data_IF_419210275323
#
_entry.id   IF_419210275323
#
_cell.length_a   1.000
_cell.length_b   1.000
_cell.length_c   1.000
_cell.angle_alpha   90.00
_cell.angle_beta   90.00
_cell.angle_gamma   90.00
#
_symmetry.space_group_name_H-M   'P 1'
#
loop_
_entity.id
_entity.type
_entity.pdbx_description
1 polymer ?
#
# COMPACT_ATOMS: atom_id res chain seq x y z
N UNK A 1 -0.42 -27.73 -0.20
CA UNK A 1 -0.81 -29.29 -0.09
C UNK A 1 -2.12 -29.37 -0.93
N UNK A 2 -3.18 -29.56 -0.05
CA UNK A 2 -4.57 -30.19 -0.33
C UNK A 2 -5.22 -28.94 -1.55
N UNK A 3 -5.12 -27.97 -1.54
CA UNK A 3 -5.48 -26.90 -2.42
C UNK A 3 -5.06 -26.82 -3.72
N UNK A 4 -3.71 -27.17 -3.67
CA UNK A 4 -2.71 -26.88 -5.11
C UNK A 4 -2.26 -28.25 -5.47
N UNK A 5 -2.48 -29.35 -5.10
CA UNK A 5 -1.81 -30.60 -5.19
C UNK A 5 -0.14 -30.43 -4.96
N UNK A 6 0.19 -29.20 -4.23
CA UNK A 6 1.78 -28.86 -4.21
C UNK A 6 2.25 -29.41 -3.21
N UNK A 7 3.32 -29.97 -2.39
CA UNK A 7 4.23 -29.88 -1.26
C UNK A 7 5.33 -29.03 -1.05
N UNK A 8 5.47 -28.04 -1.91
CA UNK A 8 6.57 -27.44 -2.37
C UNK A 8 6.48 -25.36 -1.09
N UNK A 9 7.22 -25.13 -0.50
CA UNK A 9 7.20 -24.01 0.62
C UNK A 9 6.73 -23.12 -0.40
N UNK A 10 5.53 -22.17 0.04
CA UNK A 10 5.35 -20.68 -0.81
C UNK A 10 5.94 -19.49 -0.27
N UNK A 11 7.90 -20.12 -0.21
CA UNK A 11 7.93 -18.56 0.05
C UNK A 11 8.98 -18.21 -1.04
N UNK A 12 9.29 -18.55 -2.06
CA UNK A 12 9.95 -17.94 -3.49
C UNK A 12 8.85 -17.39 -4.22
N UNK A 13 9.33 -16.71 -5.12
CA UNK A 13 8.64 -16.07 -6.36
C UNK A 13 8.47 -16.45 -7.49
N UNK A 14 9.62 -17.47 -7.54
CA UNK A 14 9.23 -18.49 -8.60
C UNK A 14 7.71 -19.87 -8.43
N UNK A 15 7.94 -20.29 -6.70
CA UNK A 15 6.94 -21.13 -6.49
C UNK A 15 5.24 -20.16 -6.95
N UNK A 16 5.38 -18.88 -6.00
CA UNK A 16 4.33 -18.10 -6.62
C UNK A 16 3.88 -17.80 -7.90
N UNK A 17 4.77 -17.68 -9.05
CA UNK A 17 5.09 -17.35 -9.93
C UNK A 17 3.81 -19.02 -10.52
N UNK A 18 4.15 -19.93 -10.06
CA UNK A 18 3.51 -21.52 -10.92
C UNK A 18 2.08 -21.73 -10.35
N UNK A 19 2.61 -21.25 -8.93
CA UNK A 19 0.99 -21.53 -8.65
C UNK A 19 -0.26 -20.13 -9.34
N UNK A 20 0.68 -19.14 -8.57
CA UNK A 20 -1.04 -17.87 -9.23
C UNK A 20 -0.92 -18.02 -11.06
N UNK A 21 0.14 -18.11 -11.50
CA UNK A 21 0.15 -17.57 -13.04
C UNK A 21 -0.29 -18.53 -13.99
N UNK A 22 0.77 -19.73 -13.69
CA UNK A 22 0.74 -20.85 -14.55
C UNK A 22 -0.34 -22.15 -14.10
N UNK A 23 -0.68 -22.09 -12.97
CA UNK A 23 -1.63 -23.76 -12.60
C UNK A 23 -3.21 -22.70 -12.34
N UNK A 24 -2.83 -21.41 -11.57
CA UNK A 24 -4.41 -20.70 -11.45
C UNK A 24 -4.90 -19.84 -12.50
N UNK A 25 -4.04 -19.71 -13.23
CA UNK A 25 -3.93 -18.71 -14.39
C UNK A 25 -4.38 -17.30 -14.48
N UNK A 26 -4.18 -16.83 -13.02
CA UNK A 26 -4.61 -15.25 -12.84
C UNK A 26 -3.30 -14.48 -13.33
N UNK A 27 -4.09 -12.96 -13.45
CA UNK A 27 -2.94 -12.09 -14.06
C UNK A 27 -1.97 -11.72 -13.66
N UNK A 28 -1.55 -10.90 -13.90
CA UNK A 28 -0.29 -10.12 -12.80
C UNK A 28 -0.57 -9.06 -12.88
N UNK A 29 -1.00 -8.31 -11.52
CA UNK A 29 -1.44 -7.69 -11.05
C UNK A 29 -0.40 -6.16 -10.59
N UNK A 30 0.99 -6.45 -10.59
CA UNK A 30 2.04 -5.62 -10.07
C UNK A 30 3.43 -6.02 -11.15
N UNK A 31 3.92 -5.47 -11.07
CA UNK A 31 5.41 -5.52 -12.25
C UNK A 31 6.69 -5.25 -10.75
N UNK A 32 7.56 -5.71 -11.03
CA UNK A 32 8.99 -5.36 -10.54
C UNK A 32 9.46 -3.83 -11.45
N UNK A 33 10.11 -3.11 -10.24
CA UNK A 33 10.38 -1.61 -10.92
C UNK A 33 12.19 -1.62 -10.68
N UNK A 34 12.87 -1.28 -11.62
CA UNK A 34 14.61 -1.43 -11.65
C UNK A 34 15.03 -0.31 -11.79
N UNK A 35 16.19 0.28 -11.05
CA UNK A 35 16.86 1.50 -11.47
C UNK A 35 17.65 0.49 -12.84
N UNK A 36 17.56 1.63 -14.05
CA UNK A 36 18.53 1.27 -14.91
C UNK A 36 19.98 1.75 -14.82
N UNK A 37 20.93 1.63 -15.50
CA UNK A 37 22.03 1.76 -15.35
C UNK A 37 22.34 3.65 -15.09
N UNK A 38 21.35 4.18 -16.03
CA UNK A 38 21.53 5.97 -15.46
C UNK A 38 20.67 6.10 -14.29
N UNK A 39 20.43 4.95 -13.21
CA UNK A 39 19.49 5.62 -12.02
C UNK A 39 17.94 5.37 -12.56
N UNK A 40 17.41 5.96 -13.64
CA UNK A 40 16.05 5.41 -13.62
C UNK A 40 15.20 4.83 -13.75
N UNK A 41 13.93 4.79 -12.84
CA UNK A 41 13.30 3.54 -12.81
C UNK A 41 12.76 3.17 -14.08
N UNK A 42 12.34 1.95 -14.25
CA UNK A 42 11.96 1.14 -15.74
C UNK A 42 11.10 -0.18 -15.12
N UNK A 43 10.13 -0.32 -15.82
CA UNK A 43 9.62 -1.27 -15.48
C UNK A 43 9.70 -2.68 -16.29
N UNK A 44 10.21 -3.66 -14.91
CA UNK A 44 10.90 -5.10 -16.24
C UNK A 44 9.75 -6.09 -16.64
N UNK A 45 8.85 -5.92 -16.68
CA UNK A 45 7.61 -7.05 -16.86
C UNK A 45 7.64 -7.95 -16.26
N UNK A 46 8.26 -7.81 -15.54
CA UNK A 46 8.49 -9.28 -14.27
C UNK A 46 7.04 -9.10 -13.17
N UNK A 47 6.33 -10.48 -12.99
CA UNK A 47 5.60 -10.34 -11.89
C UNK A 47 6.23 -10.18 -10.51
N UNK A 48 5.25 -8.90 -10.01
CA UNK A 48 5.94 -8.95 -8.30
C UNK A 48 4.47 -10.20 -7.54
N UNK A 49 4.74 -10.13 -6.56
CA UNK A 49 4.09 -11.32 -5.56
C UNK A 49 4.86 -10.39 -4.16
N UNK A 50 4.77 -8.98 -4.12
CA UNK A 50 5.11 -8.68 -2.91
C UNK A 50 3.77 -8.13 -2.17
N UNK A 51 4.02 -7.74 -0.81
CA UNK A 51 2.45 -7.08 0.06
C UNK A 51 1.53 -6.73 -0.50
N UNK A 52 1.80 -5.97 -1.55
CA UNK A 52 1.29 -5.00 -2.07
C UNK A 52 0.24 -5.70 -3.46
N UNK A 53 1.31 -6.43 -3.60
CA UNK A 53 0.48 -7.29 -5.06
C UNK A 53 -0.14 -8.33 -4.35
N UNK A 54 0.14 -9.27 -3.53
CA UNK A 54 -0.50 -9.76 -2.74
C UNK A 54 -2.30 -9.60 -2.13
N UNK A 55 -2.23 -8.15 -2.05
CA UNK A 55 -3.09 -7.53 -1.11
C UNK A 55 -4.33 -7.29 -2.33
N UNK A 56 -3.37 -6.59 -3.59
CA UNK A 56 -4.57 -6.82 -4.74
C UNK A 56 -5.26 -8.23 -5.14
N UNK A 57 -4.18 -9.19 -4.67
CA UNK A 57 -4.98 -10.78 -5.40
C UNK A 57 -6.11 -10.86 -4.61
N UNK A 58 -6.61 -10.29 -3.51
CA UNK A 58 -7.45 -10.86 -2.29
C UNK A 58 -8.97 -10.26 -2.87
N UNK A 59 -8.86 -9.10 -3.83
CA UNK A 59 -10.13 -8.03 -3.98
C UNK A 59 -9.96 -8.02 -5.28
N UNK A 60 -8.89 -9.16 -6.11
CA UNK A 60 -9.79 -8.74 -7.72
C UNK A 60 -10.58 -9.93 -8.01
N UNK A 61 -11.29 -9.74 -8.83
CA UNK A 61 -12.36 -11.01 -9.25
C UNK A 61 -12.21 -11.93 -10.00
N UNK A 62 -10.52 -12.32 -10.50
CA UNK A 62 -10.66 -13.13 -10.94
C UNK A 62 -10.28 -14.36 -9.89
N UNK A 63 -10.11 -13.91 -8.56
CA UNK A 63 -9.80 -14.47 -7.25
C UNK A 63 -11.16 -14.94 -6.55
N UNK A 64 -11.47 -13.44 -6.18
CA UNK A 64 -12.94 -13.17 -5.22
C UNK A 64 -14.41 -14.14 -6.05
N UNK A 65 -14.33 -14.25 -7.58
CA UNK A 65 -14.94 -15.49 -7.71
C UNK A 65 -14.77 -16.57 -7.49
N UNK A 66 -14.05 -17.53 -7.00
CA UNK A 66 -13.33 -18.89 -7.01
C UNK A 66 -13.00 -19.00 -5.53
N UNK A 67 -13.59 -19.03 -4.64
CA UNK A 67 -13.12 -20.08 -3.15
C UNK A 67 -12.26 -20.50 -2.83
N UNK A 68 -11.92 -21.30 -3.82
CA UNK A 68 -10.28 -22.15 -3.54
C UNK A 68 -9.66 -21.54 -4.13
N UNK A 69 -9.78 -20.52 -5.08
CA UNK A 69 -8.47 -19.83 -5.27
C UNK A 69 -7.87 -18.52 -4.28
N UNK A 70 -9.29 -17.88 -3.73
CA UNK A 70 -9.28 -17.23 -2.82
C UNK A 70 -8.68 -17.93 -1.04
N UNK A 71 -9.30 -19.13 -0.96
CA UNK A 71 -8.16 -20.12 0.21
C UNK A 71 -6.89 -20.18 0.02
N UNK A 72 -6.12 -20.03 -0.81
CA UNK A 72 -4.89 -20.03 -1.79
C UNK A 72 -4.24 -19.01 -1.43
N UNK A 73 -4.89 -17.70 -2.19
CA UNK A 73 -4.25 -16.42 -1.66
C UNK A 73 -4.19 -16.10 0.02
N UNK A 74 -5.33 -16.39 0.67
CA UNK A 74 -4.98 -16.34 1.91
C UNK A 74 -4.23 -16.85 2.62
N UNK A 75 -3.98 -18.09 2.45
CA UNK A 75 -2.92 -18.92 3.24
C UNK A 75 -1.67 -18.56 2.90
N UNK A 76 -1.03 -18.19 1.34
CA UNK A 76 0.29 -17.72 1.15
C UNK A 76 0.64 -16.13 1.88
N UNK A 77 -0.81 -15.48 2.06
CA UNK A 77 -0.47 -14.25 2.56
C UNK A 77 -0.47 -14.18 4.01
N UNK A 78 -1.30 -15.47 4.79
CA UNK A 78 -0.63 -15.76 6.12
C UNK A 78 0.35 -16.03 6.42
N UNK A 79 1.04 -17.19 5.75
CA UNK A 79 2.55 -17.54 5.73
C UNK A 79 3.36 -17.03 5.53
N UNK A 80 3.42 -16.03 4.58
CA UNK A 80 4.54 -14.89 4.39
C UNK A 80 4.22 -14.19 5.27
N UNK A 81 2.99 -13.50 5.92
CA UNK A 81 3.04 -12.54 6.99
C UNK A 81 3.80 -13.17 8.15
N UNK A 82 3.62 -14.37 8.82
CA UNK A 82 4.16 -14.83 9.96
C UNK A 82 5.52 -15.18 9.18
N UNK A 83 6.13 -15.70 8.17
CA UNK A 83 7.61 -15.74 7.73
C UNK A 83 7.98 -14.54 7.71
N UNK A 84 7.68 -13.30 7.52
CA UNK A 84 8.33 -12.55 7.50
C UNK A 84 8.31 -12.21 9.32
N UNK A 85 7.11 -11.79 9.75
CA UNK A 85 7.63 -11.54 11.38
C UNK A 85 8.76 -12.52 12.30
N UNK A 86 8.59 -13.37 11.72
CA UNK A 86 9.79 -14.76 12.25
C UNK A 86 10.76 -13.87 12.24
N UNK A 87 11.41 -13.78 10.55
CA UNK A 87 12.60 -13.81 10.19
C UNK A 87 13.39 -11.94 10.49
N UNK A 88 12.19 -11.21 10.22
CA UNK A 88 12.51 -9.96 10.28
C UNK A 88 12.53 -9.26 12.25
N UNK A 89 11.93 -9.94 12.76
CA UNK A 89 11.55 -9.46 14.11
C UNK A 89 12.53 -10.53 15.00
N UNK A 90 11.84 -11.67 15.07
CA UNK A 90 12.11 -12.37 16.26
C UNK A 90 13.32 -13.37 16.25
N UNK A 91 13.64 -13.77 14.98
CA UNK A 91 15.26 -14.28 14.82
C UNK A 91 16.01 -13.31 15.16
N UNK A 92 15.95 -12.12 14.64
CA UNK A 92 16.70 -10.66 14.55
C UNK A 92 16.72 -10.46 15.84
N UNK A 93 16.11 -9.92 16.78
CA UNK A 93 15.45 -9.78 18.21
C UNK A 93 16.30 -10.74 18.88
N UNK A 94 16.42 -12.04 18.64
CA UNK A 94 16.98 -13.00 19.33
C UNK A 94 18.73 -13.32 18.86
N UNK A 95 19.28 -13.23 17.62
CA UNK A 95 20.45 -12.79 17.55
C UNK A 95 21.37 -11.65 17.80
N UNK A 96 20.60 -10.32 18.17
CA UNK A 96 21.01 -9.11 18.26
C UNK A 96 21.02 -8.30 19.49
N UNK A 97 20.37 -9.41 20.59
CA UNK A 97 19.97 -8.71 21.59
C UNK A 97 21.55 -8.43 22.26
N UNK A 98 21.67 -7.72 23.57
CA UNK A 98 22.58 -7.71 24.69
C UNK A 98 21.59 -7.54 25.86
N UNK A 99 22.12 -9.14 26.75
CA UNK A 99 21.31 -9.16 28.00
C UNK A 99 19.84 -8.63 28.00
N UNK A 100 19.38 -8.92 26.99
CA UNK A 100 17.62 -8.98 26.60
C UNK A 100 17.43 -7.22 26.41
N UNK A 101 18.42 -6.80 25.63
CA UNK A 101 18.14 -5.39 25.23
C UNK A 101 18.34 -5.31 23.90
N UNK A 102 18.07 -4.65 22.91
CA UNK A 102 18.40 -4.64 21.56
C UNK A 102 19.31 -2.91 21.67
N UNK A 103 20.21 -2.89 20.58
CA UNK A 103 20.92 -1.94 20.05
C UNK A 103 20.74 -1.25 18.84
N UNK A 104 19.74 -0.24 18.11
CA UNK A 104 19.87 -0.33 16.84
C UNK A 104 21.13 1.06 16.09
N UNK A 105 21.46 0.93 15.40
CA UNK A 105 22.18 1.51 14.55
C UNK A 105 21.57 2.68 13.71
N UNK A 106 21.90 4.15 14.24
CA UNK A 106 21.38 5.10 13.27
C UNK A 106 22.23 5.80 12.72
N UNK A 107 22.17 5.90 11.43
CA UNK A 107 23.35 6.51 10.33
C UNK A 107 22.35 7.88 10.11
N UNK A 108 23.20 9.15 10.44
CA UNK A 108 22.71 10.17 9.82
C UNK A 108 23.41 10.80 8.83
N UNK A 109 23.89 10.25 7.81
CA UNK A 109 24.37 10.56 6.38
C UNK A 109 23.59 10.00 5.27
N UNK A 110 22.49 10.34 5.35
CA UNK A 110 21.67 10.03 3.91
C UNK A 110 21.21 11.25 2.96
N UNK A 111 21.11 10.71 1.60
CA UNK A 111 20.91 12.02 0.57
C UNK A 111 19.95 12.91 0.79
N UNK A 112 18.54 11.95 1.82
CA UNK A 112 17.90 13.02 2.21
C UNK A 112 17.45 13.73 3.22
N UNK A 113 18.66 13.84 3.69
CA UNK A 113 18.51 14.53 5.82
C UNK A 113 17.62 13.03 6.28
N UNK A 114 16.99 12.29 6.20
CA UNK A 114 16.20 11.09 7.04
C UNK A 114 17.36 10.52 8.19
N UNK A 115 16.41 9.81 8.84
CA UNK A 115 18.09 9.02 9.71
C UNK A 115 17.43 7.42 8.82
N UNK A 116 18.74 6.53 9.16
CA UNK A 116 18.73 5.36 8.44
C UNK A 116 18.83 4.50 10.05
N UNK A 117 18.37 3.51 9.87
CA UNK A 117 18.56 2.47 10.78
C UNK A 117 18.60 0.65 10.38
N UNK A 118 19.28 0.50 11.39
CA UNK A 118 19.63 -1.16 10.80
C UNK A 118 20.11 -1.67 12.04
N UNK A 119 20.64 -3.00 12.13
CA UNK A 119 20.78 -4.09 13.02
C UNK A 119 20.38 -3.72 14.96
N UNK A 120 18.97 -3.80 14.58
CA UNK A 120 17.93 -4.03 13.64
C UNK A 120 17.55 -3.17 13.77
N UNK A 121 16.73 -2.77 12.28
CA UNK A 121 15.86 -2.01 12.07
C UNK A 121 14.83 -1.35 12.96
N UNK A 122 15.01 -0.66 13.63
CA UNK A 122 14.05 0.44 14.58
C UNK A 122 12.57 0.71 13.79
N UNK A 123 12.85 1.72 12.72
CA UNK A 123 11.83 2.42 12.11
C UNK A 123 11.24 1.52 11.31
N UNK A 124 11.04 0.31 10.93
CA UNK A 124 10.43 -0.21 10.28
C UNK A 124 9.68 -1.72 11.24
N UNK A 125 9.26 -1.06 12.30
CA UNK A 125 8.28 -2.08 13.34
C UNK A 125 7.26 -2.05 12.84
N UNK A 126 6.01 -3.25 12.93
CA UNK A 126 5.19 -3.68 12.76
C UNK A 126 4.22 -3.35 14.11
N UNK A 127 2.96 -3.61 14.19
CA UNK A 127 2.14 -3.61 15.57
C UNK A 127 2.64 -4.89 16.49
N UNK A 128 3.23 -6.17 15.87
CA UNK A 128 3.30 -7.03 16.60
C UNK A 128 4.90 -6.82 17.13
N UNK A 129 5.64 -6.50 16.43
CA UNK A 129 7.04 -6.53 16.65
C UNK A 129 7.49 -5.47 17.95
N UNK A 130 6.17 -4.43 18.10
CA UNK A 130 6.04 -3.18 19.03
C UNK A 130 5.64 -3.53 20.46
N UNK A 131 5.03 -4.70 20.59
CA UNK A 131 4.55 -5.47 21.34
C UNK A 131 6.04 -6.24 21.97
N UNK A 132 6.76 -6.65 21.50
CA UNK A 132 7.86 -6.81 22.15
C UNK A 132 9.12 -6.29 22.73
N UNK A 133 8.72 -5.10 22.83
CA UNK A 133 9.82 -3.93 23.21
C UNK A 133 8.83 -3.52 24.95
N UNK A 134 10.15 -3.73 25.60
CA UNK A 134 8.97 -3.23 26.96
C UNK A 134 10.26 -2.37 27.11
N UNK A 135 9.38 -1.26 28.34
CA UNK A 135 10.61 -0.26 28.91
C UNK A 135 11.30 -1.17 30.34
N UNK A 136 12.19 -0.73 30.79
CA UNK A 136 13.00 -1.30 31.49
C UNK A 136 11.60 -1.67 33.21
N UNK A 137 12.17 -2.12 34.15
CA UNK A 137 11.46 -2.14 35.33
C UNK A 137 10.85 -0.66 36.22
N UNK A 138 9.97 0.01 36.05
CA UNK A 138 9.72 0.93 37.16
C UNK A 138 9.50 2.14 35.99
N UNK A 139 9.87 2.05 34.03
CA UNK A 139 9.69 3.02 33.71
C UNK A 139 8.67 2.94 32.70
N UNK A 140 8.48 3.71 31.79
CA UNK A 140 7.50 3.20 30.91
C UNK A 140 7.88 4.50 29.50
N UNK A 141 7.13 3.83 28.56
CA UNK A 141 7.64 4.21 27.12
C UNK A 141 6.70 5.65 26.36
N UNK A 142 7.19 6.58 25.88
CA UNK A 142 6.73 7.80 25.75
C UNK A 142 6.66 7.75 23.66
N UNK A 143 5.46 7.97 23.42
CA UNK A 143 5.64 7.86 22.05
C UNK A 143 4.94 9.57 21.55
N UNK A 144 5.60 10.31 20.86
CA UNK A 144 5.17 11.46 20.43
C UNK A 144 5.60 11.62 18.41
N UNK A 145 4.12 11.35 17.56
CA UNK A 145 3.82 11.41 16.23
C UNK A 145 3.32 12.99 15.79
N UNK A 146 4.80 13.39 15.12
CA UNK A 146 3.68 14.77 14.51
C UNK A 146 2.68 14.61 13.73
N UNK A 147 1.11 15.01 13.62
CA UNK A 147 0.25 14.52 12.83
C UNK A 147 0.66 15.50 11.65
N UNK A 148 0.24 14.53 10.46
CA UNK A 148 0.38 14.99 8.74
C UNK A 148 1.92 15.83 8.67
N UNK A 149 3.13 15.65 9.81
CA UNK A 149 3.99 16.47 8.75
C UNK A 149 4.11 16.74 7.62
N UNK A 150 4.44 16.10 7.05
CA UNK A 150 4.73 16.01 5.57
C UNK A 150 3.64 17.05 5.01
N UNK A 151 2.81 17.48 5.26
CA UNK A 151 1.11 17.64 4.64
C UNK A 151 1.46 19.40 5.06
N UNK A 152 1.66 19.48 6.39
CA UNK A 152 1.96 20.90 7.31
C UNK A 152 2.54 21.52 6.57
N UNK A 153 4.12 20.90 6.29
CA UNK A 153 4.85 21.50 5.47
C UNK A 153 4.73 21.76 3.72
N UNK A 154 3.99 20.73 3.09
CA UNK A 154 3.39 21.22 1.93
C UNK A 154 2.14 22.46 1.90
N UNK A 155 1.27 22.03 2.80
CA UNK A 155 0.01 22.91 2.66
C UNK A 155 1.14 24.92 3.44
N UNK A 156 1.99 24.58 3.89
CA UNK A 156 3.01 25.48 3.91
C UNK A 156 3.50 26.38 2.84
N UNK A 157 4.52 25.67 2.34
CA UNK A 157 5.40 26.20 1.13
C UNK A 157 4.45 26.77 -0.34
N UNK A 158 3.37 25.43 -0.47
CA UNK A 158 2.56 26.02 -1.72
C UNK A 158 1.39 27.37 -1.13
N UNK A 159 1.52 27.58 0.20
CA UNK A 159 0.76 29.02 0.36
C UNK A 159 -0.49 27.95 0.33
N UNK A 160 -1.43 27.03 1.01
CA UNK A 160 -2.76 26.81 0.85
C UNK A 160 -3.80 27.25 1.81
N UNK A 161 -4.04 28.66 1.80
CA UNK A 161 -4.40 29.33 2.37
C UNK A 161 -5.93 29.01 3.32
N UNK A 162 -6.68 28.17 2.60
CA UNK A 162 -7.55 27.96 3.46
C UNK A 162 -7.22 26.97 4.21
N UNK A 163 -6.36 25.82 3.87
CA UNK A 163 -5.98 24.87 4.91
C UNK A 163 -5.11 24.80 6.00
N UNK A 164 -4.16 26.21 5.74
CA UNK A 164 -3.28 26.88 6.67
C UNK A 164 -4.47 27.47 7.76
N UNK A 165 -5.72 28.30 7.57
CA UNK A 165 -6.57 28.41 8.22
C UNK A 165 -6.89 27.78 9.16
N UNK A 166 -7.37 26.22 8.40
CA UNK A 166 -8.03 25.07 8.89
C UNK A 166 -7.42 24.74 9.86
N UNK A 167 -5.96 24.17 9.82
CA UNK A 167 -5.10 24.21 11.04
C UNK A 167 -4.77 25.37 11.66
N UNK A 168 -4.94 26.39 11.73
CA UNK A 168 -4.47 27.06 12.91
C UNK A 168 -6.16 27.68 13.93
N UNK A 169 -7.28 27.01 13.44
CA UNK A 169 -8.61 27.35 14.08
C UNK A 169 -8.30 25.88 14.46
N UNK A 170 -8.27 24.56 13.85
CA UNK A 170 -8.21 23.11 14.77
C UNK A 170 -6.74 22.53 14.38
N UNK A 171 -5.72 22.74 14.89
CA UNK A 171 -4.74 21.94 15.31
C UNK A 171 -4.51 19.61 14.78
N UNK A 172 -6.02 19.30 15.39
CA UNK A 172 -6.43 18.62 14.98
C UNK A 172 -7.08 18.08 13.03
N UNK A 173 -7.02 19.21 12.48
CA UNK A 173 -7.46 18.86 10.97
C UNK A 173 -6.70 17.84 10.36
N UNK A 174 -7.71 17.33 9.64
CA UNK A 174 -7.60 15.87 8.81
C UNK A 174 -7.59 16.41 7.15
N UNK A 175 -6.37 17.03 6.57
CA UNK A 175 -5.92 17.14 5.27
C UNK A 175 -7.12 16.51 4.18
N UNK A 176 -6.45 14.84 4.84
CA UNK A 176 -6.52 13.39 3.86
C UNK A 176 -8.50 13.62 4.32
N UNK A 177 -8.53 13.49 5.14
CA UNK A 177 -10.38 13.26 5.12
C UNK A 177 -11.08 14.83 4.85
N UNK A 178 -10.75 15.67 4.59
CA UNK A 178 -10.83 17.21 3.88
C UNK A 178 -10.86 16.61 2.46
N UNK A 179 -10.11 16.18 1.77
CA UNK A 179 -9.58 15.60 0.91
C UNK A 179 -10.86 14.60 0.17
N UNK A 180 -11.17 13.40 0.84
CA UNK A 180 -11.61 12.70 0.93
C UNK A 180 -13.66 12.87 0.64
N UNK A 181 -13.84 13.75 1.95
CA UNK A 181 -14.92 14.94 1.37
C UNK A 181 -15.18 15.01 0.33
N UNK A 182 -14.69 16.00 -0.34
CA UNK A 182 -14.75 17.04 -1.46
C UNK A 182 -14.70 16.00 -2.95
N UNK A 183 -13.87 14.74 -2.53
CA UNK A 183 -13.94 14.30 -3.47
C UNK A 183 -14.74 12.89 -3.67
N UNK A 184 -15.62 12.74 -2.47
CA UNK A 184 -16.52 11.51 -2.36
C UNK A 184 -16.26 10.39 -2.31
N UNK A 185 -14.35 9.96 -1.97
CA UNK A 185 -14.01 8.92 -2.31
C UNK A 185 -13.60 8.77 -0.55
N UNK A 186 -12.80 7.55 -0.01
CA UNK A 186 -12.48 6.95 1.30
C UNK A 186 -11.25 7.79 1.21
N UNK A 187 -10.52 7.73 2.73
CA UNK A 187 -9.69 8.73 3.28
C UNK A 187 -7.87 8.33 2.35
N UNK A 188 -8.26 6.67 2.52
CA UNK A 188 -6.86 6.01 2.12
C UNK A 188 -6.28 6.33 0.80
N UNK A 189 -7.42 6.24 -0.39
CA UNK A 189 -7.35 6.87 -1.75
C UNK A 189 -7.11 8.08 -1.88
N UNK A 190 -7.75 9.17 -1.22
CA UNK A 190 -7.57 10.45 -0.91
C UNK A 190 -6.45 11.04 -0.13
N UNK A 191 -5.50 10.11 0.96
CA UNK A 191 -4.01 10.57 0.84
C UNK A 191 -3.36 10.08 0.09
N UNK A 192 -3.19 8.60 -0.95
CA UNK A 192 -2.51 8.36 -1.97
C UNK A 192 -2.54 9.31 -3.12
N UNK A 193 -3.51 9.85 -3.07
CA UNK A 193 -3.67 11.20 -4.14
C UNK A 193 -3.19 12.52 -3.77
N UNK A 194 -3.41 12.62 -2.91
CA UNK A 194 -2.47 13.64 -1.63
C UNK A 194 -1.14 14.13 -2.14
N UNK A 195 -0.18 12.62 -1.78
CA UNK A 195 1.11 12.35 -1.86
C UNK A 195 1.39 12.53 -3.63
N UNK A 196 0.46 11.21 -4.17
CA UNK A 196 0.63 11.44 -5.68
C UNK A 196 1.20 12.96 -5.89
N UNK A 197 0.13 13.78 -5.69
CA UNK A 197 -0.05 14.87 -6.43
C UNK A 197 1.57 16.18 -5.87
N UNK A 198 1.43 15.97 -4.17
CA UNK A 198 2.74 16.47 -3.71
C UNK A 198 3.51 16.44 -4.15
N UNK A 199 4.04 14.84 -4.51
CA UNK A 199 5.66 14.91 -4.79
C UNK A 199 5.32 14.05 -6.48
N UNK A 200 4.83 15.33 -7.36
CA UNK A 200 5.08 14.78 -8.43
C UNK A 200 4.77 13.90 -9.33
N UNK A 201 3.93 12.77 -9.09
CA UNK A 201 4.05 11.52 -9.87
C UNK A 201 3.14 11.69 -10.98
N UNK A 202 3.08 12.86 -11.94
CA UNK A 202 2.49 13.10 -13.00
C UNK A 202 0.62 12.03 -12.77
N UNK A 203 -0.42 12.34 -13.72
CA UNK A 203 -1.31 11.72 -13.87
C UNK A 203 -1.32 10.69 -14.58
N UNK A 204 -0.25 10.15 -15.23
CA UNK A 204 -0.47 8.10 -15.53
C UNK A 204 0.07 7.50 -13.92
N UNK A 205 1.00 8.50 -12.56
CA UNK A 205 1.65 7.42 -12.04
C UNK A 205 0.24 7.36 -10.41
N UNK A 206 -0.48 8.51 -10.84
CA UNK A 206 -1.26 8.77 -9.57
C UNK A 206 -2.39 7.90 -10.04
N UNK A 207 -2.59 7.72 -11.19
CA UNK A 207 -4.31 6.84 -11.68
C UNK A 207 -3.69 5.14 -12.28
N UNK A 208 -2.51 5.00 -12.09
CA UNK A 208 -2.22 3.58 -11.72
C UNK A 208 -2.12 3.37 -10.52
N UNK A 209 -1.66 3.97 -9.42
CA UNK A 209 -1.97 3.87 -7.94
C UNK A 209 -3.28 3.50 -7.32
N UNK A 210 -3.56 4.62 -7.76
CA UNK A 210 -5.68 4.49 -7.58
C UNK A 210 -6.47 3.26 -8.16
N UNK A 211 -6.21 2.57 -9.44
CA UNK A 211 -6.49 1.75 -10.01
C UNK A 211 -5.94 0.79 -9.01
N UNK A 212 -5.10 0.78 -8.45
CA UNK A 212 -4.11 -0.80 -7.53
C UNK A 212 -4.71 -0.05 -6.29
N UNK A 213 -5.56 0.91 -5.42
CA UNK A 213 -5.70 0.86 -4.36
C UNK A 213 -6.58 0.08 -3.77
N UNK A 214 -6.24 -0.48 -2.96
CA UNK A 214 -7.17 -1.86 -2.18
C UNK A 214 -8.96 -1.38 -2.06
N UNK A 215 -8.51 0.08 -1.29
CA UNK A 215 -10.55 0.48 -1.03
C UNK A 215 -11.10 0.35 -2.25
N UNK A 216 -10.73 1.48 -3.15
CA UNK A 216 -11.26 1.53 -4.61
C UNK A 216 -11.46 -0.52 -5.06
N UNK A 217 -10.50 -1.19 -5.44
CA UNK A 217 -10.41 -2.36 -5.85
C UNK A 217 -11.66 -3.20 -5.20
N UNK A 218 -11.57 -2.86 -3.52
CA UNK A 218 -13.07 -3.73 -3.46
C UNK A 218 -14.38 -2.99 -3.69
N UNK A 219 -14.22 -1.80 -3.62
CA UNK A 219 -15.63 -1.24 -3.87
C UNK A 219 -16.11 -1.09 -5.22
N UNK A 220 -15.02 -1.46 -6.26
CA UNK A 220 -15.68 -1.54 -7.51
C UNK A 220 -15.96 -2.97 -8.04
N UNK A 221 -15.59 -4.02 -7.07
CA UNK A 221 -15.75 -5.43 -7.12
C UNK A 221 -17.10 -5.77 -6.60
N UNK A 222 -17.65 -5.45 -5.48
CA UNK A 222 -18.70 -5.17 -5.22
C UNK A 222 -19.90 -4.08 -6.07
N UNK A 223 -19.39 -3.28 -6.49
CA UNK A 223 -20.52 -3.31 -7.81
C UNK A 223 -20.59 -4.18 -8.51
N UNK A 224 -19.44 -4.41 -9.10
CA UNK A 224 -19.25 -5.41 -10.16
C UNK A 224 -19.85 -7.02 -9.62
N UNK A 225 -19.88 -7.47 -8.33
CA UNK A 225 -20.89 -8.21 -7.99
C UNK A 225 -22.21 -8.10 -7.76
N UNK A 226 -22.57 -6.92 -7.55
CA UNK A 226 -24.17 -6.46 -7.77
C UNK A 226 -24.63 -6.70 -9.20
N UNK A 227 -24.41 -5.48 -10.16
CA UNK A 227 -24.58 -6.08 -11.46
C UNK A 227 -24.30 -7.66 -12.12
N UNK A 228 -23.47 -8.63 -11.75
CA UNK A 228 -23.93 -9.73 -12.01
C UNK A 228 -25.16 -10.41 -11.83
N UNK A 229 -25.29 -10.23 -10.10
CA UNK A 229 -26.53 -10.78 -9.34
C UNK A 229 -27.67 -10.29 -9.58
N UNK A 230 -27.37 -8.52 -10.26
CA UNK A 230 -29.10 -8.18 -11.15
C UNK A 230 -29.31 -8.93 -12.22
N UNK A 231 -28.11 -9.78 -12.82
CA UNK A 231 -28.33 -10.30 -14.28
C UNK A 231 -28.25 -8.64 -15.03
N UNK A 232 -27.20 -7.62 -14.87
CA UNK A 232 -27.38 -6.29 -15.47
C UNK A 232 -25.76 -6.46 -16.23
N UNK A 233 -24.62 -7.92 -15.62
CA UNK A 233 -23.59 -7.92 -16.29
C UNK A 233 -23.46 -9.65 -16.48
N UNK A 234 -22.67 -10.18 -17.39
CA UNK A 234 -22.73 -11.37 -17.86
C UNK A 234 -21.35 -11.44 -17.21
N UNK A 235 -21.28 -12.57 -16.43
CA UNK A 235 -20.32 -13.02 -15.72
C UNK A 235 -18.97 -13.83 -16.00
N UNK A 236 -19.23 -13.81 -17.68
CA UNK A 236 -17.60 -13.32 -18.63
C UNK A 236 -16.87 -12.00 -18.46
N UNK A 237 -17.99 -11.16 -18.09
CA UNK A 237 -17.40 -9.93 -18.58
C UNK A 237 -16.89 -8.79 -16.88
N UNK A 238 -17.01 -10.16 -15.87
CA UNK A 238 -16.84 -9.68 -14.74
C UNK A 238 -15.27 -9.11 -14.60
N UNK A 239 -14.56 -9.81 -15.09
CA UNK A 239 -12.74 -8.69 -14.76
C UNK A 239 -12.89 -7.49 -15.57
N UNK A 240 -13.62 -7.52 -16.84
CA UNK A 240 -13.19 -6.69 -17.68
C UNK A 240 -13.94 -5.14 -17.55
N UNK A 241 -14.81 -4.98 -17.02
CA UNK A 241 -15.98 -4.59 -16.29
C UNK A 241 -15.22 -4.02 -15.16
N UNK A 242 -14.48 -4.79 -14.18
CA UNK A 242 -13.86 -4.44 -12.98
C UNK A 242 -12.84 -3.43 -13.84
N UNK A 243 -11.98 -3.59 -14.59
CA UNK A 243 -10.74 -3.02 -14.49
C UNK A 243 -11.08 -1.69 -15.28
N UNK A 244 -12.45 -1.67 -16.16
CA UNK A 244 -12.72 -0.43 -16.73
C UNK A 244 -13.42 0.44 -15.32
N UNK A 245 -14.11 0.08 -14.61
CA UNK A 245 -14.66 0.96 -13.25
C UNK A 245 -13.54 1.84 -12.51
N UNK A 246 -12.56 0.45 -11.98
CA UNK A 246 -11.43 1.53 -11.79
C UNK A 246 -10.89 2.19 -12.46
N UNK A 247 -10.83 1.90 -13.18
CA UNK A 247 -9.41 3.39 -14.25
C UNK A 247 -10.84 4.34 -14.29
N UNK A 248 -11.91 4.49 -14.24
CA UNK A 248 -13.36 4.88 -14.68
C UNK A 248 -12.89 6.47 -13.31
N UNK A 249 -13.01 5.75 -12.26
CA UNK A 249 -12.74 5.93 -10.82
C UNK A 249 -11.66 6.52 -10.22
N UNK A 250 -10.58 6.03 -10.76
CA UNK A 250 -9.09 6.60 -10.81
C UNK A 250 -8.93 8.13 -11.70
N UNK A 251 -9.34 8.29 -12.60
CA UNK A 251 -9.38 9.09 -13.30
C UNK A 251 -10.56 10.32 -13.23
N UNK A 252 -11.43 9.87 -13.16
CA UNK A 252 -12.33 10.83 -12.04
C UNK A 252 -11.89 11.54 -10.55
N UNK A 253 -11.42 10.70 -10.11
CA UNK A 253 -11.26 11.27 -9.00
C UNK A 253 -9.78 12.28 -9.08
N UNK A 254 -9.18 11.95 -9.86
CA UNK A 254 -7.39 12.71 -10.39
C UNK A 254 -8.00 14.45 -11.00
N UNK A 255 -9.17 13.71 -11.80
CA UNK A 255 -9.68 15.08 -12.57
C UNK A 255 -10.54 16.40 -11.42
N UNK A 256 -11.70 15.74 -10.80
CA UNK A 256 -11.93 16.39 -9.48
C UNK A 256 -11.06 17.22 -8.37
N UNK A 257 -10.14 16.57 -8.26
CA UNK A 257 -9.11 16.94 -7.72
C UNK A 257 -8.65 18.11 -8.00
N UNK A 258 -7.99 18.04 -9.06
CA UNK A 258 -7.38 19.12 -9.86
C UNK A 258 -8.61 20.69 -10.35
N UNK A 259 -9.86 19.90 -10.61
CA UNK A 259 -10.65 21.06 -10.47
C UNK A 259 -10.77 21.92 -8.91
N UNK A 260 -11.06 21.24 -7.83
CA UNK A 260 -11.66 21.69 -6.10
C UNK A 260 -10.03 22.26 -5.98
N UNK A 261 -9.02 21.54 -6.42
CA UNK A 261 -7.33 22.14 -5.53
C UNK A 261 -7.01 22.90 -6.79
N UNK A 262 -7.10 23.47 -7.14
CA UNK A 262 -5.80 24.77 -8.38
C UNK A 262 -4.98 24.90 -8.17
N UNK A 263 -4.67 25.32 -6.73
CA UNK A 263 -3.34 25.76 -6.03
C UNK A 263 -2.31 24.65 -5.73
N UNK A 264 -2.66 23.11 -6.23
CA UNK A 264 -1.89 22.05 -6.52
C UNK A 264 -1.47 22.51 -8.14
N UNK A 265 -0.36 22.51 -8.67
CA UNK A 265 -0.17 22.57 -10.21
C UNK A 265 -0.15 21.00 -10.62
N UNK A 266 -1.13 21.29 -11.69
CA UNK A 266 -0.78 19.89 -12.69
C UNK A 266 0.79 19.38 -13.04
N UNK A 267 1.23 18.28 -12.53
CA UNK A 267 2.96 18.10 -12.61
C UNK A 267 2.41 17.36 -14.46
N UNK A 268 3.05 18.08 -15.09
CA UNK A 268 2.97 17.75 -16.71
C UNK A 268 3.93 16.40 -17.00
#
# INVERSE_FOLDING_TARGET
GQLTGRSEFVNSNACLKDILLKQFKLPILLTIKERNQNGRWHDTGRPSFDKDAMALYKVHPSVTSDEKIKQVIDLITEYRTEQQFKSLFLDTFLELNENGVVHPNYNQSVKTGRLSCSKPNSQQQNERSKKLIHPHKGEGLISNDYSQIEYRLIVHYCRILKAIKAYNEDPKTDYHQWISEILHIQRTPAKQLNFGMAFGQGKNGVTKKLMTNEDIMKEMGDIVNELVNQKRLDPNLRVKKFEELCRNHAVNSYNIYHEKMPEIKLTS
#
